data_IF_656301120135
#
_entry.id   IF_656301120135
#
_cell.length_a   1.000
_cell.length_b   1.000
_cell.length_c   1.000
_cell.angle_alpha   90.00
_cell.angle_beta   90.00
_cell.angle_gamma   90.00
#
_symmetry.space_group_name_H-M   'P 1'
#
loop_
_entity.id
_entity.type
_entity.pdbx_description
1 polymer ?
#
# COMPACT_ATOMS: atom_id res chain seq x y z
N UNK A 1 21.63 -23.91 -24.99
CA UNK A 1 21.73 -25.12 -23.69
C UNK A 1 20.63 -25.77 -24.19
N UNK A 2 20.83 -27.33 -24.51
CA UNK A 2 19.93 -28.34 -24.86
C UNK A 2 19.98 -28.96 -24.25
N UNK A 3 18.80 -30.28 -23.99
CA UNK A 3 18.74 -31.23 -22.57
C UNK A 3 19.76 -32.23 -23.86
N UNK A 4 20.37 -33.54 -22.63
CA UNK A 4 21.70 -34.37 -23.33
C UNK A 4 20.85 -35.32 -22.57
N UNK A 5 20.13 -35.94 -21.48
CA UNK A 5 19.64 -37.18 -21.38
C UNK A 5 18.25 -36.18 -20.04
N UNK A 6 17.21 -37.46 -19.75
CA UNK A 6 16.32 -37.03 -18.97
C UNK A 6 15.66 -38.56 -19.07
N UNK A 7 14.89 -38.53 -17.55
CA UNK A 7 14.03 -39.63 -17.00
C UNK A 7 13.04 -39.52 -17.28
N UNK A 8 12.26 -40.82 -17.11
CA UNK A 8 10.74 -40.91 -17.46
C UNK A 8 9.45 -39.44 -16.71
N UNK A 9 10.24 -39.71 -15.36
CA UNK A 9 9.36 -38.43 -14.49
C UNK A 9 8.76 -36.96 -14.99
N UNK A 10 10.12 -36.44 -16.16
CA UNK A 10 9.99 -35.20 -16.98
C UNK A 10 8.49 -35.64 -17.67
N UNK A 11 8.20 -36.30 -18.04
CA UNK A 11 6.75 -36.81 -19.13
C UNK A 11 5.94 -37.02 -18.36
N UNK A 12 5.94 -37.67 -17.27
CA UNK A 12 4.37 -37.61 -16.35
C UNK A 12 4.38 -36.35 -15.83
N UNK A 13 5.41 -35.44 -15.13
CA UNK A 13 5.30 -34.43 -14.16
C UNK A 13 5.04 -33.06 -15.00
N UNK A 14 5.48 -33.05 -16.35
CA UNK A 14 5.32 -31.92 -17.35
C UNK A 14 4.70 -31.76 -18.54
N UNK A 15 4.33 -33.16 -18.56
CA UNK A 15 3.85 -33.92 -20.06
C UNK A 15 4.10 -33.67 -21.32
N UNK A 16 5.26 -33.09 -21.41
CA UNK A 16 6.49 -33.16 -22.76
C UNK A 16 7.04 -34.73 -22.68
N UNK A 17 6.95 -34.94 -24.01
CA UNK A 17 8.03 -36.00 -24.18
C UNK A 17 9.30 -35.87 -24.13
N UNK A 18 10.23 -36.50 -24.16
CA UNK A 18 11.59 -36.93 -23.97
C UNK A 18 12.03 -35.86 -25.43
N UNK A 19 11.40 -36.75 -26.16
CA UNK A 19 11.98 -36.24 -27.94
C UNK A 19 11.54 -34.99 -27.82
N UNK A 20 10.58 -34.30 -27.46
CA UNK A 20 10.09 -32.84 -27.34
C UNK A 20 10.26 -31.86 -26.66
N UNK A 21 11.22 -32.90 -25.49
CA UNK A 21 11.86 -31.55 -24.81
C UNK A 21 12.90 -30.88 -25.39
N UNK A 22 13.74 -32.74 -25.76
CA UNK A 22 15.27 -32.69 -26.30
C UNK A 22 15.18 -31.30 -27.77
N UNK A 23 13.98 -31.64 -28.72
CA UNK A 23 13.89 -30.76 -29.67
C UNK A 23 14.19 -29.16 -29.64
N UNK A 24 13.82 -28.91 -28.33
CA UNK A 24 13.45 -27.57 -28.00
C UNK A 24 14.92 -27.01 -27.04
N UNK A 25 15.53 -25.67 -27.28
CA UNK A 25 16.26 -25.41 -25.79
C UNK A 25 15.47 -25.14 -24.54
N UNK A 26 16.35 -25.60 -23.37
CA UNK A 26 15.81 -25.81 -22.05
C UNK A 26 15.21 -24.03 -21.97
N UNK A 27 15.48 -23.67 -22.02
CA UNK A 27 15.14 -22.52 -21.77
C UNK A 27 13.78 -21.61 -22.42
N UNK A 28 13.30 -22.32 -23.14
CA UNK A 28 11.93 -21.77 -23.68
C UNK A 28 11.24 -22.47 -23.37
N UNK A 29 11.38 -23.53 -22.02
CA UNK A 29 9.98 -24.15 -20.91
C UNK A 29 10.38 -23.27 -20.19
N UNK A 30 10.88 -22.42 -19.66
CA UNK A 30 11.11 -21.30 -18.43
C UNK A 30 10.25 -20.36 -18.47
N UNK A 31 9.34 -20.07 -17.53
CA UNK A 31 8.79 -18.71 -17.34
C UNK A 31 9.56 -17.72 -17.81
N UNK A 32 8.72 -16.06 -18.78
CA UNK A 32 9.69 -15.66 -19.38
C UNK A 32 10.36 -14.65 -18.35
N UNK A 33 10.32 -13.97 -17.00
CA UNK A 33 10.25 -13.30 -15.95
C UNK A 33 11.93 -14.47 -15.07
N UNK A 34 11.76 -15.51 -15.08
CA UNK A 34 12.77 -16.48 -14.29
C UNK A 34 13.85 -17.18 -15.48
N UNK A 35 13.78 -16.26 -16.72
CA UNK A 35 15.09 -17.04 -17.33
C UNK A 35 16.78 -15.92 -17.21
N UNK A 36 16.38 -14.80 -16.93
CA UNK A 36 17.58 -14.43 -16.83
C UNK A 36 18.28 -15.09 -15.17
N UNK A 37 17.38 -15.29 -13.90
CA UNK A 37 17.55 -15.81 -12.61
C UNK A 37 18.65 -16.97 -13.26
N UNK A 38 17.35 -18.08 -13.95
CA UNK A 38 17.81 -19.63 -14.19
C UNK A 38 19.50 -19.09 -15.23
N UNK A 39 19.46 -18.27 -16.14
CA UNK A 39 20.58 -18.44 -17.00
C UNK A 39 22.03 -18.15 -16.17
N UNK A 40 21.59 -16.92 -15.03
CA UNK A 40 22.72 -17.13 -14.08
C UNK A 40 23.07 -18.38 -13.18
N UNK A 41 21.71 -18.93 -12.55
CA UNK A 41 22.25 -20.10 -11.49
C UNK A 41 23.10 -20.82 -12.57
N UNK A 42 22.95 -21.13 -13.89
CA UNK A 42 23.20 -22.78 -14.75
C UNK A 42 24.84 -22.27 -14.80
N UNK A 43 25.21 -20.81 -14.86
CA UNK A 43 26.32 -20.42 -15.45
C UNK A 43 26.93 -20.26 -14.06
N UNK A 44 26.27 -19.91 -12.61
CA UNK A 44 27.10 -20.15 -11.52
C UNK A 44 27.46 -21.83 -11.30
N UNK A 45 26.77 -23.14 -11.89
CA UNK A 45 26.66 -24.27 -11.47
C UNK A 45 27.97 -24.71 -12.18
N UNK A 46 28.41 -23.86 -14.03
CA UNK A 46 29.14 -24.41 -14.73
C UNK A 46 30.41 -24.31 -14.33
N UNK A 47 30.60 -22.93 -13.94
CA UNK A 47 32.25 -21.96 -13.05
C UNK A 47 32.33 -22.77 -11.71
N UNK A 48 31.60 -23.18 -10.95
CA UNK A 48 31.61 -23.90 -9.87
C UNK A 48 31.51 -25.43 -9.87
N UNK A 49 32.56 -25.76 -10.65
CA UNK A 49 32.64 -27.51 -11.00
C UNK A 49 32.70 -28.08 -9.28
N UNK A 50 31.92 -29.04 -9.24
CA UNK A 50 31.72 -30.02 -8.12
C UNK A 50 31.02 -29.48 -7.54
N UNK A 51 30.40 -28.44 -7.23
CA UNK A 51 29.47 -27.69 -6.94
C UNK A 51 28.39 -27.96 -6.97
N UNK A 52 27.23 -27.70 -5.50
CA UNK A 52 25.79 -27.50 -6.02
C UNK A 52 25.07 -26.66 -5.85
N UNK A 53 24.02 -26.01 -6.72
CA UNK A 53 23.47 -24.79 -7.01
C UNK A 53 22.12 -25.08 -6.68
N UNK A 54 21.83 -24.31 -6.30
CA UNK A 54 20.45 -24.26 -6.25
C UNK A 54 19.44 -23.06 -6.54
N UNK A 55 18.11 -23.38 -7.05
CA UNK A 55 17.63 -22.17 -7.55
C UNK A 55 16.12 -23.12 -7.96
N UNK A 56 15.39 -21.87 -7.80
CA UNK A 56 13.60 -22.29 -8.14
C UNK A 56 13.52 -21.30 -9.65
N UNK A 57 12.25 -22.37 -10.27
CA UNK A 57 11.81 -21.38 -11.60
C UNK A 57 10.37 -22.32 -11.93
N UNK A 58 9.83 -21.81 -12.95
CA UNK A 58 8.54 -21.88 -13.13
C UNK A 58 8.98 -22.74 -14.71
N UNK A 59 8.49 -23.71 -15.07
CA UNK A 59 8.58 -24.59 -15.99
C UNK A 59 6.80 -24.53 -16.69
N UNK A 60 6.77 -24.67 -18.00
CA UNK A 60 5.52 -24.43 -19.22
C UNK A 60 4.98 -26.17 -19.13
N UNK A 61 3.86 -26.94 -18.22
CA UNK A 61 2.99 -27.88 -18.56
C UNK A 61 3.06 -28.18 -19.90
N UNK A 62 2.81 -28.90 -20.28
CA UNK A 62 2.21 -29.05 -21.72
C UNK A 62 0.36 -28.43 -22.30
N UNK A 63 -0.19 -28.82 -20.79
CA UNK A 63 -1.57 -28.03 -21.05
C UNK A 63 -1.66 -26.09 -20.58
N UNK A 64 -0.33 -25.86 -20.77
CA UNK A 64 -0.28 -24.46 -20.62
C UNK A 64 -0.12 -23.85 -18.90
N UNK A 65 -0.57 -24.07 -18.40
CA UNK A 65 -0.18 -23.83 -16.97
C UNK A 65 1.41 -23.71 -16.59
N UNK A 66 1.68 -23.17 -15.19
CA UNK A 66 2.98 -23.23 -14.72
C UNK A 66 3.37 -24.08 -14.10
N UNK A 67 4.82 -24.58 -13.94
CA UNK A 67 5.02 -25.72 -12.80
C UNK A 67 5.92 -25.06 -11.86
N UNK A 68 5.92 -24.95 -10.46
CA UNK A 68 6.69 -24.04 -9.79
C UNK A 68 8.12 -25.61 -9.71
N UNK A 69 9.26 -25.17 -9.80
CA UNK A 69 10.45 -26.45 -9.87
C UNK A 69 11.40 -26.17 -9.13
N UNK A 70 11.68 -26.86 -7.91
CA UNK A 70 13.21 -26.11 -7.53
C UNK A 70 14.09 -27.02 -8.13
N UNK A 71 15.11 -26.28 -8.28
CA UNK A 71 16.16 -27.22 -8.96
C UNK A 71 17.43 -27.22 -8.29
N UNK A 72 18.28 -28.42 -7.93
CA UNK A 72 19.41 -28.90 -8.06
C UNK A 72 20.78 -29.28 -8.90
N UNK A 73 21.29 -28.44 -9.01
CA UNK A 73 22.35 -28.13 -10.68
C UNK A 73 23.70 -28.75 -9.75
N UNK A 74 24.27 -29.22 -10.72
CA UNK A 74 26.14 -29.54 -10.48
C UNK A 74 26.47 -29.35 -11.85
N UNK A 75 27.77 -29.26 -11.76
CA UNK A 75 28.81 -29.73 -13.19
C UNK A 75 29.90 -30.60 -12.77
N UNK A 76 29.67 -31.60 -13.92
CA UNK A 76 30.88 -32.58 -13.57
C UNK A 76 31.75 -32.67 -15.06
N UNK A 77 32.98 -32.14 -15.36
CA UNK A 77 33.52 -32.35 -16.69
C UNK A 77 32.86 -31.71 -17.77
N UNK A 78 32.44 -30.42 -17.44
CA UNK A 78 31.48 -29.38 -18.68
C UNK A 78 30.34 -29.76 -19.06
N UNK A 79 30.00 -30.86 -18.34
CA UNK A 79 28.23 -31.35 -18.19
C UNK A 79 27.23 -31.19 -17.28
N UNK A 80 26.40 -30.15 -17.24
CA UNK A 80 25.31 -29.99 -15.93
C UNK A 80 24.39 -30.93 -15.78
N UNK A 81 24.50 -31.45 -14.55
CA UNK A 81 23.42 -32.77 -14.25
C UNK A 81 22.72 -32.07 -13.19
N UNK A 82 21.49 -31.72 -13.78
CA UNK A 82 20.32 -31.21 -12.85
C UNK A 82 19.17 -31.63 -12.32
N UNK A 83 18.58 -32.03 -11.06
CA UNK A 83 17.37 -32.76 -10.41
C UNK A 83 16.15 -31.29 -9.84
N UNK A 84 15.25 -31.73 -10.65
CA UNK A 84 13.90 -30.66 -10.35
C UNK A 84 12.91 -31.73 -9.46
N UNK A 85 12.63 -30.74 -8.46
CA UNK A 85 11.60 -31.22 -7.49
C UNK A 85 9.95 -30.27 -7.77
N UNK A 86 9.23 -31.24 -8.06
CA UNK A 86 8.08 -30.03 -8.63
C UNK A 86 7.50 -29.99 -6.98
N UNK A 87 7.18 -28.36 -7.04
CA UNK A 87 6.76 -27.69 -5.35
C UNK A 87 5.73 -27.47 -5.42
N UNK A 88 4.38 -28.06 -6.28
CA UNK A 88 3.29 -27.80 -6.74
C UNK A 88 2.15 -28.28 -5.30
N UNK A 89 2.86 -29.26 -4.95
CA UNK A 89 1.90 -30.10 -3.68
C UNK A 89 2.62 -30.08 -2.12
N UNK A 90 3.63 -29.53 -2.24
CA UNK A 90 4.55 -28.71 -1.14
C UNK A 90 3.31 -26.97 -0.61
N UNK A 91 3.29 -26.02 -1.85
CA UNK A 91 3.08 -25.17 -1.76
C UNK A 91 1.44 -25.46 -1.44
N UNK A 92 0.74 -25.92 -2.15
CA UNK A 92 -0.85 -26.09 -1.97
C UNK A 92 -0.90 -27.21 -0.44
N UNK A 93 -0.20 -27.51 0.05
CA UNK A 93 -0.23 -27.88 1.10
C UNK A 93 0.33 -27.32 2.38
N UNK A 94 1.01 -26.02 2.38
CA UNK A 94 1.67 -25.17 3.22
C UNK A 94 0.23 -24.17 2.97
N UNK A 95 -0.46 -23.73 1.77
CA UNK A 95 -1.42 -22.73 1.75
C UNK A 95 -2.90 -23.38 2.40
N UNK A 96 -3.30 -24.31 2.04
CA UNK A 96 -3.78 -25.10 3.11
C UNK A 96 -3.67 -24.88 4.79
N UNK A 97 -2.74 -25.41 4.87
CA UNK A 97 -2.52 -25.37 6.32
C UNK A 97 -2.43 -23.84 6.72
N UNK A 98 -1.92 -22.88 5.81
CA UNK A 98 -1.73 -21.28 6.25
C UNK A 98 -3.67 -21.01 6.66
N UNK A 99 -4.37 -21.72 5.36
CA UNK A 99 -5.60 -21.46 5.09
C UNK A 99 -6.18 -21.96 6.73
N UNK A 100 -6.31 -23.67 7.16
CA UNK A 100 -6.68 -24.17 7.65
C UNK A 100 -6.01 -23.37 9.39
N UNK A 101 -5.02 -22.56 9.96
CA UNK A 101 -4.55 -21.99 10.57
C UNK A 101 -5.35 -20.63 10.89
N UNK A 102 -5.45 -20.09 9.84
CA UNK A 102 -6.41 -18.67 9.05
C UNK A 102 -7.85 -18.50 9.70
N UNK A 103 -8.37 -20.12 9.51
CA UNK A 103 -9.93 -20.03 9.83
C UNK A 103 -10.28 -20.53 10.99
N UNK A 104 -8.76 -21.48 11.55
CA UNK A 104 -9.15 -21.47 13.25
C UNK A 104 -8.88 -20.25 14.37
N UNK A 105 -7.91 -19.22 13.40
CA UNK A 105 -7.51 -17.86 14.78
C UNK A 105 -9.16 -17.15 14.08
N UNK A 106 -9.82 -17.44 13.35
CA UNK A 106 -10.90 -16.17 12.54
C UNK A 106 -12.12 -16.69 13.64
N UNK A 107 -12.09 -18.07 13.98
CA UNK A 107 -12.79 -18.86 14.84
C UNK A 107 -13.25 -18.40 16.15
N UNK A 108 -11.96 -18.18 16.61
CA UNK A 108 -11.40 -18.12 17.78
C UNK A 108 -11.81 -16.54 18.29
N UNK A 109 -11.27 -15.92 17.06
CA UNK A 109 -11.51 -13.87 17.49
C UNK A 109 -12.69 -13.38 17.33
N UNK A 110 -13.49 -13.80 16.39
CA UNK A 110 -14.75 -13.75 16.06
C UNK A 110 -16.20 -14.15 17.11
N UNK A 111 -15.71 -15.28 18.24
CA UNK A 111 -16.11 -15.48 18.68
C UNK A 111 -17.17 -13.97 19.82
N UNK A 112 -18.38 -13.89 20.27
CA UNK A 112 -18.90 -13.52 21.37
C UNK A 112 -18.85 -13.75 23.06
N UNK A 113 -18.22 -15.13 22.87
CA UNK A 113 -18.20 -15.72 24.47
C UNK A 113 -16.50 -15.68 25.16
N UNK A 114 -15.95 -14.94 25.95
CA UNK A 114 -14.43 -15.00 26.55
C UNK A 114 -13.91 -16.54 26.86
N UNK A 115 -12.99 -16.62 25.79
CA UNK A 115 -12.58 -17.77 25.63
C UNK A 115 -10.77 -17.45 26.29
N UNK A 116 -10.18 -18.18 27.37
CA UNK A 116 -9.11 -18.77 27.59
C UNK A 116 -8.51 -19.77 27.23
N UNK A 117 -7.18 -19.98 26.91
CA UNK A 117 -6.32 -21.68 26.93
C UNK A 117 -5.60 -21.35 27.98
N UNK A 118 -5.52 -22.38 28.43
CA UNK A 118 -4.33 -22.42 30.02
C UNK A 118 -3.90 -24.16 29.55
N UNK A 119 -2.72 -23.62 30.01
CA UNK A 119 -1.64 -25.54 29.98
C UNK A 119 -2.12 -25.65 31.67
N UNK A 120 -1.27 -27.01 31.77
CA UNK A 120 -1.84 -28.15 33.00
C UNK A 120 -0.92 -27.22 34.45
N UNK A 121 -0.13 -26.55 34.29
CA UNK A 121 0.03 -25.44 35.39
C UNK A 121 -0.67 -24.50 35.46
N UNK A 122 -1.56 -24.17 34.68
CA UNK A 122 -3.24 -23.27 35.14
C UNK A 122 -2.35 -21.96 34.34
N UNK A 123 -0.97 -21.90 33.24
CA UNK A 123 -0.94 -20.73 32.97
C UNK A 123 -1.59 -20.29 31.95
N UNK A 124 -2.03 -18.97 31.46
CA UNK A 124 -2.92 -18.94 29.91
C UNK A 124 -1.97 -18.53 29.27
N UNK A 125 -2.42 -19.22 28.34
CA UNK A 125 -1.13 -19.37 26.60
C UNK A 125 -2.12 -18.63 25.60
N UNK A 126 -3.08 -18.36 25.46
CA UNK A 126 -4.09 -18.28 24.61
C UNK A 126 -5.50 -17.21 25.42
N UNK A 127 -5.71 -16.29 24.55
CA UNK A 127 -7.18 -15.34 25.12
C UNK A 127 -7.86 -15.02 23.66
N UNK A 128 -8.91 -14.79 23.60
CA UNK A 128 -9.70 -14.07 22.34
C UNK A 128 -10.20 -12.59 22.75
N UNK A 129 -9.87 -11.51 21.82
CA UNK A 129 -10.64 -10.38 21.99
C UNK A 129 -12.18 -10.49 22.94
N UNK A 130 -12.97 -10.83 23.10
CA UNK A 130 -13.77 -11.44 24.27
C UNK A 130 -13.48 -11.25 25.48
N UNK A 131 -12.54 -11.54 25.68
CA UNK A 131 -11.87 -11.58 26.78
C UNK A 131 -11.30 -10.37 27.56
N UNK A 132 -10.52 -9.23 25.86
CA UNK A 132 -10.81 -7.87 26.36
C UNK A 132 -11.75 -7.23 26.55
N UNK A 133 -13.22 -7.24 26.26
CA UNK A 133 -14.19 -6.91 26.28
C UNK A 133 -15.24 -6.83 27.56
N UNK A 134 -14.81 -8.09 28.23
CA UNK A 134 -15.32 -8.52 29.34
C UNK A 134 -14.65 -7.80 30.53
N UNK A 135 -12.97 -7.99 30.35
CA UNK A 135 -12.20 -7.37 31.56
C UNK A 135 -11.68 -6.50 31.70
N UNK A 136 -11.84 -5.72 29.99
CA UNK A 136 -10.98 -4.46 30.36
C UNK A 136 -9.60 -4.74 30.19
N UNK A 137 -9.15 -5.55 30.18
CA UNK A 137 -7.70 -5.59 29.76
C UNK A 137 -7.32 -6.22 28.31
N UNK A 138 -6.44 -5.49 27.89
CA UNK A 138 -6.09 -5.80 26.21
C UNK A 138 -4.36 -6.75 26.19
N UNK A 139 -4.64 -7.83 25.71
CA UNK A 139 -3.33 -8.64 25.92
C UNK A 139 -2.56 -9.14 24.54
N UNK A 140 -1.06 -8.88 24.80
CA UNK A 140 -0.28 -8.43 24.20
C UNK A 140 0.34 -9.76 24.04
N UNK A 141 0.69 -10.59 22.88
CA UNK A 141 1.71 -11.83 23.14
C UNK A 141 2.80 -11.64 22.06
N UNK A 142 3.83 -11.73 23.25
CA UNK A 142 5.15 -11.80 23.25
C UNK A 142 5.60 -13.06 23.65
N UNK A 143 6.38 -13.91 22.58
CA UNK A 143 6.57 -15.43 22.88
C UNK A 143 6.59 -16.16 24.56
N UNK A 144 6.22 -17.15 24.63
CA UNK A 144 6.75 -17.57 26.00
C UNK A 144 6.32 -17.53 26.87
N UNK A 145 6.27 -16.02 27.55
CA UNK A 145 6.31 -15.32 28.21
C UNK A 145 5.28 -14.30 28.22
N UNK A 146 4.24 -14.57 28.71
CA UNK A 146 2.55 -13.46 28.20
C UNK A 146 3.13 -12.28 29.91
N UNK A 147 3.84 -11.10 29.15
CA UNK A 147 3.62 -9.77 30.07
C UNK A 147 2.19 -9.59 30.17
N UNK A 148 1.68 -9.26 31.51
CA UNK A 148 0.27 -8.54 31.37
C UNK A 148 0.47 -7.62 31.66
N UNK A 149 0.86 -6.38 30.22
CA UNK A 149 0.44 -4.71 30.47
C UNK A 149 -0.46 -4.42 30.52
N UNK A 150 -0.86 -3.61 31.31
CA UNK A 150 -2.35 -2.94 31.36
C UNK A 150 -2.28 -1.56 30.39
N UNK A 151 -2.85 -1.82 29.26
CA UNK A 151 -2.91 -0.62 27.96
C UNK A 151 -4.03 -0.29 28.11
N UNK A 152 -5.08 -0.24 28.93
CA UNK A 152 -6.97 0.38 29.02
C UNK A 152 -6.30 1.53 28.99
N UNK A 153 -5.78 1.96 29.74
CA UNK A 153 -5.75 3.63 29.86
C UNK A 153 -5.19 4.09 28.70
N UNK A 154 -4.47 3.67 28.43
CA UNK A 154 -3.44 4.34 26.52
C UNK A 154 -4.26 4.18 25.54
N UNK A 155 -5.27 3.27 25.27
CA UNK A 155 -6.40 2.89 24.38
C UNK A 155 -7.05 3.90 24.60
N UNK A 156 -7.70 4.25 26.04
CA UNK A 156 -8.99 5.16 26.43
C UNK A 156 -8.54 6.56 26.30
N UNK A 157 -6.90 6.76 26.06
CA UNK A 157 -6.21 8.11 25.61
C UNK A 157 -6.45 8.58 24.12
N UNK A 158 -6.16 7.10 23.33
CA UNK A 158 -6.03 7.66 21.67
C UNK A 158 -7.82 7.40 21.97
N UNK A 159 -8.76 6.69 22.12
CA UNK A 159 -10.02 6.68 21.46
C UNK A 159 -10.23 8.34 22.16
N UNK A 160 -9.86 8.90 22.99
CA UNK A 160 -11.16 10.12 23.78
C UNK A 160 -10.32 11.02 22.74
N UNK A 161 -8.39 10.89 22.51
CA UNK A 161 -7.94 12.47 21.36
C UNK A 161 -8.53 12.16 20.34
N UNK A 162 -9.05 10.77 19.96
CA UNK A 162 -9.79 10.72 18.35
C UNK A 162 -11.28 11.88 18.20
N UNK A 163 -11.84 10.94 19.81
CA UNK A 163 -13.23 11.67 19.83
C UNK A 163 -13.27 13.05 19.58
N UNK A 164 -12.26 13.47 20.92
CA UNK A 164 -12.23 15.13 21.37
C UNK A 164 -11.88 16.11 20.02
N UNK A 165 -11.32 15.49 19.09
CA UNK A 165 -10.65 15.93 17.57
C UNK A 165 -11.88 16.22 16.79
N UNK A 166 -12.69 15.42 16.75
CA UNK A 166 -13.91 14.93 15.52
C UNK A 166 -14.93 16.06 16.27
N UNK A 167 -15.06 16.31 17.73
CA UNK A 167 -15.86 16.87 17.99
C UNK A 167 -15.67 18.27 17.61
N UNK A 168 -14.43 18.34 18.53
CA UNK A 168 -14.13 20.06 18.10
C UNK A 168 -14.01 20.06 16.73
N UNK A 169 -13.63 19.67 15.64
CA UNK A 169 -14.00 20.01 14.20
C UNK A 169 -15.44 20.29 14.40
N UNK A 170 -16.45 19.38 14.28
CA UNK A 170 -17.73 19.35 14.03
C UNK A 170 -18.50 20.73 14.68
N UNK A 171 -18.13 20.90 16.19
CA UNK A 171 -18.25 22.65 17.20
C UNK A 171 -17.70 24.08 16.10
N UNK A 172 -16.70 23.49 15.56
CA UNK A 172 -16.35 24.62 14.69
C UNK A 172 -16.51 25.04 13.37
N UNK A 173 -16.50 24.04 12.73
CA UNK A 173 -17.26 24.09 11.37
C UNK A 173 -18.43 25.08 11.15
N UNK A 174 -19.46 24.40 11.90
CA UNK A 174 -20.92 25.41 11.96
C UNK A 174 -20.53 26.77 11.84
N UNK A 175 -20.20 26.87 13.13
CA UNK A 175 -19.84 28.88 13.51
C UNK A 175 -19.03 29.28 12.69
N UNK A 176 -17.85 28.93 11.34
CA UNK A 176 -16.99 29.27 11.14
C UNK A 176 -17.91 29.63 9.65
N UNK A 177 -18.71 28.61 9.26
CA UNK A 177 -19.57 28.24 7.96
C UNK A 177 -20.53 29.61 7.71
N UNK A 178 -21.51 30.28 9.59
CA UNK A 178 -21.94 31.10 9.34
C UNK A 178 -21.24 32.08 9.39
N UNK A 179 -19.93 32.39 9.99
CA UNK A 179 -18.95 33.92 9.71
C UNK A 179 -18.97 33.99 8.09
N UNK A 180 -18.14 32.43 7.46
CA UNK A 180 -18.09 32.93 6.01
C UNK A 180 -19.21 33.36 5.37
N UNK A 181 -19.99 32.78 5.67
CA UNK A 181 -21.45 33.26 4.77
C UNK A 181 -21.54 34.64 5.30
N UNK A 182 -21.84 35.12 5.93
CA UNK A 182 -22.17 36.31 6.64
C UNK A 182 -21.19 37.79 6.06
N UNK A 183 -19.78 37.05 5.56
CA UNK A 183 -18.77 38.08 5.34
C UNK A 183 -18.83 38.01 3.96
N UNK A 184 -19.13 36.79 3.01
CA UNK A 184 -19.60 36.45 1.78
C UNK A 184 -20.52 37.25 1.05
N UNK A 185 -21.99 37.19 2.07
CA UNK A 185 -22.90 38.27 1.64
C UNK A 185 -22.66 39.93 1.73
N UNK A 186 -21.76 40.19 2.57
CA UNK A 186 -21.40 42.12 2.78
C UNK A 186 -20.40 41.75 1.89
N UNK A 187 -19.29 40.96 1.19
CA UNK A 187 -18.65 40.96 0.39
C UNK A 187 -19.06 41.01 -1.55
N UNK A 188 -20.02 40.47 -1.12
CA UNK A 188 -20.81 40.28 -2.43
C UNK A 188 -21.95 41.86 -2.45
N UNK A 189 -21.91 42.27 -1.57
CA UNK A 189 -22.75 43.78 -1.75
C UNK A 189 -24.23 43.43 -1.66
N UNK A 190 -24.71 42.78 -0.79
CA UNK A 190 -25.93 42.37 -0.62
C UNK A 190 -26.55 43.29 0.46
N UNK A 191 -25.50 43.57 1.28
CA UNK A 191 -25.81 44.85 2.46
C UNK A 191 -26.01 45.76 2.34
N UNK A 192 -24.92 46.34 0.84
CA UNK A 192 -25.02 47.58 0.19
C UNK A 192 -23.44 47.31 0.14
N UNK A 193 -23.03 48.50 -0.92
CA UNK A 193 -21.71 49.29 -0.98
C UNK A 193 -20.72 49.40 0.09
N UNK A 194 -19.65 48.61 -0.06
CA UNK A 194 -18.49 49.31 1.23
C UNK A 194 -17.92 50.08 0.67
N UNK A 195 -17.24 51.07 1.55
CA UNK A 195 -15.97 51.68 1.14
C UNK A 195 -14.70 50.70 0.88
N UNK A 196 -13.52 51.49 -0.21
CA UNK A 196 -12.69 50.57 -0.52
C UNK A 196 -12.16 49.89 0.90
N UNK A 197 -12.04 50.71 1.70
CA UNK A 197 -10.94 50.21 3.12
C UNK A 197 -11.48 49.10 3.84
N UNK A 198 -13.01 49.07 3.86
CA UNK A 198 -13.57 48.11 4.67
C UNK A 198 -13.65 46.74 4.08
N UNK A 199 -13.93 47.01 2.73
CA UNK A 199 -13.71 45.58 1.51
C UNK A 199 -11.99 44.73 1.93
N UNK A 200 -11.38 45.85 1.88
CA UNK A 200 -9.86 45.09 2.33
C UNK A 200 -9.81 44.25 3.55
N UNK A 201 -10.57 44.74 4.62
CA UNK A 201 -10.68 43.99 5.66
C UNK A 201 -11.23 42.40 5.83
N UNK A 202 -12.64 42.79 4.77
CA UNK A 202 -13.93 42.02 4.82
C UNK A 202 -13.14 40.29 3.87
N UNK A 203 -12.41 40.98 2.85
CA UNK A 203 -11.11 40.34 2.11
C UNK A 203 -10.36 39.12 2.96
N UNK A 204 -9.75 40.06 3.76
CA UNK A 204 -8.38 39.04 5.11
C UNK A 204 -9.69 38.57 6.16
N UNK A 205 -10.58 38.47 6.54
CA UNK A 205 -11.41 37.99 7.20
C UNK A 205 -12.26 36.65 6.38
N UNK A 206 -12.43 37.07 5.28
CA UNK A 206 -13.00 36.13 4.42
C UNK A 206 -11.69 34.25 4.43
N UNK A 207 -10.82 35.35 3.35
CA UNK A 207 -9.32 34.72 3.13
C UNK A 207 -9.13 33.64 4.51
N UNK A 208 -8.81 34.68 6.03
CA UNK A 208 -9.10 33.78 7.02
C UNK A 208 -10.02 32.20 7.38
N UNK A 209 -11.19 32.91 7.17
CA UNK A 209 -11.94 32.04 7.48
C UNK A 209 -12.29 30.78 6.45
N UNK A 210 -11.78 30.67 5.28
CA UNK A 210 -10.87 29.53 4.37
C UNK A 210 -9.70 29.59 4.76
N UNK A 211 -9.26 29.59 5.24
CA UNK A 211 -8.19 29.00 5.74
C UNK A 211 -8.17 28.14 7.28
N UNK A 212 -8.97 28.89 7.74
CA UNK A 212 -9.36 27.70 9.54
C UNK A 212 -10.35 26.89 8.95
N UNK A 213 -11.41 26.84 7.84
CA UNK A 213 -11.83 25.78 7.40
C UNK A 213 -10.94 24.79 6.54
N UNK A 214 -9.59 24.90 5.98
CA UNK A 214 -8.84 23.78 5.42
C UNK A 214 -7.93 23.20 6.78
N UNK A 215 -7.69 23.93 7.44
CA UNK A 215 -6.47 23.31 8.66
C UNK A 215 -7.83 22.31 9.97
N UNK A 216 -9.02 22.64 10.04
CA UNK A 216 -9.33 21.73 10.81
C UNK A 216 -10.17 20.21 9.93
N UNK A 217 -9.64 21.13 8.45
CA UNK A 217 -10.43 19.45 7.47
C UNK A 217 -8.92 19.04 7.69
N UNK A 218 -7.63 19.29 7.79
CA UNK A 218 -6.69 18.86 7.65
C UNK A 218 -5.98 18.19 8.93
N UNK A 219 -6.60 18.76 9.81
CA UNK A 219 -6.30 18.07 11.28
C UNK A 219 -7.45 16.91 11.72
N UNK A 220 -8.86 16.62 11.13
CA UNK A 220 -9.18 15.46 11.11
C UNK A 220 -8.92 14.31 10.45
N UNK A 221 -8.33 14.61 9.29
CA UNK A 221 -7.84 14.24 7.84
C UNK A 221 -6.51 13.26 8.29
N UNK A 222 -5.75 14.04 9.16
CA UNK A 222 -4.31 13.22 10.12
C UNK A 222 -4.89 12.38 11.09
N UNK A 223 -5.84 12.05 11.56
CA UNK A 223 -6.16 11.16 12.69
C UNK A 223 -6.90 10.12 11.59
N UNK A 224 -8.01 10.42 10.94
CA UNK A 224 -8.00 9.37 10.10
C UNK A 224 -7.09 8.67 9.02
N UNK A 225 -5.73 9.04 8.92
CA UNK A 225 -4.58 8.54 8.48
C UNK A 225 -4.19 7.44 9.56
N UNK A 226 -3.55 8.17 10.66
CA UNK A 226 -3.24 7.24 11.72
C UNK A 226 -3.99 6.18 12.40
N UNK A 227 -5.29 6.66 12.01
CA UNK A 227 -6.42 5.53 12.36
C UNK A 227 -6.79 4.67 11.75
N UNK A 228 -6.14 4.86 10.77
CA UNK A 228 -6.33 3.95 9.29
C UNK A 228 -7.93 3.46 8.42
N UNK A 229 -8.32 4.59 9.00
CA UNK A 229 -9.70 5.10 7.91
C UNK A 229 -9.85 5.87 7.36
N UNK A 230 -8.63 6.12 6.76
CA UNK A 230 -8.72 6.99 5.46
C UNK A 230 -9.21 6.36 4.17
N UNK A 231 -10.24 6.64 3.78
CA UNK A 231 -11.01 6.16 2.21
C UNK A 231 -10.28 6.93 1.91
N UNK A 232 -10.22 6.71 0.01
CA UNK A 232 -9.56 7.38 -1.14
C UNK A 232 -10.82 6.72 -2.22
N UNK A 233 -10.46 7.68 -2.89
CA UNK A 233 -11.59 7.79 -4.12
C UNK A 233 -10.92 7.26 -5.17
N UNK A 234 -10.95 6.48 -6.46
CA UNK A 234 -10.10 6.44 -7.74
C UNK A 234 -11.24 7.27 -8.36
N UNK A 235 -10.97 8.23 -9.14
CA UNK A 235 -11.82 9.57 -10.06
C UNK A 235 -10.57 9.54 -11.46
N UNK A 236 -11.05 9.92 -12.49
CA UNK A 236 -10.93 10.09 -13.73
C UNK A 236 -10.99 11.88 -13.41
N UNK A 237 -9.93 12.26 -13.85
CA UNK A 237 -10.05 14.14 -13.92
C UNK A 237 -8.74 14.58 -14.94
N UNK A 238 -9.06 16.04 -15.42
CA UNK A 238 -8.28 16.22 -16.09
C UNK A 238 -6.81 17.21 -15.47
N UNK A 239 -5.82 16.19 -15.86
CA UNK A 239 -4.32 16.50 -15.18
C UNK A 239 -3.82 18.44 -15.24
N UNK A 240 -4.41 18.64 -17.19
CA UNK A 240 -4.03 20.25 -17.20
C UNK A 240 -4.62 21.34 -16.52
N UNK A 241 -6.01 21.12 -16.19
CA UNK A 241 -6.61 22.29 -15.58
C UNK A 241 -6.03 22.41 -13.81
N UNK A 242 -6.08 21.70 -12.94
CA UNK A 242 -5.55 21.45 -11.90
C UNK A 242 -4.03 21.85 -11.56
N UNK A 243 -3.39 21.51 -12.97
CA UNK A 243 -1.83 22.24 -12.84
C UNK A 243 -2.02 23.68 -13.43
N UNK A 244 -2.54 24.23 -14.11
CA UNK A 244 -2.92 25.34 -14.47
C UNK A 244 -3.19 26.57 -13.28
N UNK A 245 -4.83 26.23 -12.53
CA UNK A 245 -4.96 26.63 -11.81
C UNK A 245 -3.47 26.93 -10.65
N UNK A 246 -3.26 25.79 -9.92
CA UNK A 246 -2.03 25.78 -9.56
C UNK A 246 -1.16 26.92 -9.57
N UNK A 247 -0.66 27.25 -10.89
CA UNK A 247 -0.07 27.44 -11.76
C UNK A 247 -0.40 29.12 -11.66
N UNK A 248 -1.57 29.33 -11.86
CA UNK A 248 -2.34 30.84 -11.55
C UNK A 248 -2.08 31.25 -9.95
N UNK A 249 -2.53 30.51 -9.33
CA UNK A 249 -2.80 30.71 -7.85
C UNK A 249 -1.52 31.36 -7.23
N UNK A 250 -0.07 30.55 -7.63
CA UNK A 250 1.07 31.02 -7.40
C UNK A 250 1.87 31.84 -8.05
N UNK A 251 1.16 32.42 -9.11
CA UNK A 251 1.99 33.34 -9.89
C UNK A 251 2.34 34.38 -9.46
N UNK A 252 1.50 34.92 -8.70
CA UNK A 252 1.88 35.97 -7.43
C UNK A 252 2.92 36.12 -6.53
N UNK A 253 2.94 34.98 -5.99
CA UNK A 253 4.45 34.07 -5.41
C UNK A 253 5.61 34.22 -5.79
N UNK A 254 5.89 33.77 -7.19
CA UNK A 254 6.31 33.79 -8.15
C UNK A 254 7.02 35.00 -8.59
N UNK A 255 6.22 36.34 -8.75
CA UNK A 255 6.52 37.14 -9.45
C UNK A 255 7.48 38.13 -8.41
N UNK A 256 6.87 38.21 -6.97
CA UNK A 256 7.34 38.69 -5.81
C UNK A 256 8.78 38.26 -5.54
N UNK A 257 8.97 36.73 -5.92
CA UNK A 257 10.48 36.44 -5.83
C UNK A 257 11.49 36.22 -7.00
N UNK A 258 10.69 36.84 -8.33
CA UNK A 258 11.31 37.31 -9.32
C UNK A 258 11.56 35.86 -9.86
N UNK A 259 11.23 34.73 -10.11
CA UNK A 259 11.17 33.91 -10.51
C UNK A 259 10.00 33.29 -11.45
N UNK A 260 9.93 32.14 -11.88
CA UNK A 260 9.26 31.68 -13.55
C UNK A 260 8.48 30.44 -12.89
N UNK A 261 7.47 29.91 -12.55
CA UNK A 261 7.55 28.39 -13.10
C UNK A 261 7.07 28.11 -14.28
N UNK A 262 7.97 27.05 -15.08
CA UNK A 262 7.61 26.72 -16.26
C UNK A 262 6.90 24.86 -15.73
N UNK A 263 6.29 24.67 -16.87
CA UNK A 263 5.64 22.98 -16.73
C UNK A 263 6.21 22.59 -17.47
N UNK A 264 6.90 21.47 -17.02
CA UNK A 264 7.93 20.37 -17.76
C UNK A 264 7.08 18.98 -17.82
N UNK A 265 6.04 18.62 -18.90
CA UNK A 265 5.31 17.57 -18.89
C UNK A 265 5.77 16.57 -19.94
N UNK A 266 5.86 15.12 -19.32
CA UNK A 266 6.16 14.39 -20.29
C UNK A 266 4.59 12.89 -20.03
N UNK A 267 3.31 14.02 -19.91
CA UNK A 267 2.05 13.34 -19.37
C UNK A 267 1.82 13.79 -21.37
N UNK A 268 0.48 12.61 -21.53
CA UNK A 268 0.49 12.90 -22.62
C UNK A 268 -1.07 13.27 -22.54
N UNK A 269 -1.82 14.35 -23.40
CA UNK A 269 -3.03 14.84 -23.50
C UNK A 269 -4.00 13.73 -23.12
N UNK A 270 -4.81 13.87 -22.09
CA UNK A 270 -5.48 13.03 -21.56
C UNK A 270 -6.00 13.05 -20.19
N UNK A 271 -7.22 12.09 -20.24
CA UNK A 271 -7.55 11.88 -18.72
C UNK A 271 -6.88 11.27 -17.73
N UNK A 272 -6.25 11.62 -16.54
CA UNK A 272 -5.52 10.57 -16.24
C UNK A 272 -5.85 10.43 -15.06
N UNK A 273 -6.19 9.11 -15.01
CA UNK A 273 -6.66 8.58 -13.09
C UNK A 273 -5.77 8.67 -12.39
N UNK A 274 -6.04 9.65 -11.07
CA UNK A 274 -5.60 9.69 -10.00
C UNK A 274 -6.38 8.99 -9.04
N UNK A 275 -5.65 8.90 -7.56
CA UNK A 275 -6.67 8.51 -6.33
C UNK A 275 -6.72 9.41 -5.55
N UNK A 276 -7.63 10.21 -5.77
CA UNK A 276 -7.75 11.71 -4.87
C UNK A 276 -8.30 11.21 -3.51
N UNK A 277 -8.31 12.39 -2.48
CA UNK A 277 -9.10 12.32 -1.27
C UNK A 277 -10.49 12.92 -1.44
N UNK A 278 -10.70 13.59 -2.04
CA UNK A 278 -12.14 14.25 -2.33
C UNK A 278 -12.60 15.37 -3.67
N UNK A 279 -13.55 16.10 -3.78
CA UNK A 279 -14.19 16.41 -5.19
C UNK A 279 -12.67 17.07 -5.86
N UNK A 280 -13.03 17.09 -7.05
CA UNK A 280 -11.36 18.15 -7.99
C UNK A 280 -11.15 19.12 -6.97
N UNK A 281 -12.15 20.50 -6.87
CA UNK A 281 -12.02 21.93 -6.03
C UNK A 281 -10.68 21.74 -5.51
N UNK A 282 -10.17 20.51 -4.19
CA UNK A 282 -9.52 20.89 -3.37
C UNK A 282 -8.22 20.63 -3.24
N UNK A 283 -7.94 20.34 -4.92
CA UNK A 283 -7.01 19.54 -5.54
C UNK A 283 -5.69 20.63 -5.31
N UNK A 284 -5.49 22.31 -5.50
CA UNK A 284 -4.62 22.84 -5.94
C UNK A 284 -3.47 23.34 -4.41
N UNK A 285 -4.23 22.67 -3.32
CA UNK A 285 -3.28 22.54 -1.88
C UNK A 285 -2.34 21.24 -2.37
N UNK A 286 -2.82 19.84 -2.76
CA UNK A 286 -1.60 18.71 -3.18
C UNK A 286 -0.37 19.08 -3.80
N UNK A 287 -0.35 20.12 -4.87
CA UNK A 287 0.56 20.91 -6.19
C UNK A 287 1.60 21.22 -5.32
N UNK A 288 1.45 21.75 -4.04
CA UNK A 288 1.87 22.72 -3.26
C UNK A 288 3.02 22.14 -2.65
N UNK A 289 3.13 20.52 -2.58
CA UNK A 289 4.23 19.50 -2.22
C UNK A 289 5.30 18.97 -3.10
N UNK A 290 4.82 18.91 -4.55
CA UNK A 290 5.82 18.46 -5.64
C UNK A 290 6.65 19.85 -6.10
N UNK A 291 6.50 20.97 -5.68
CA UNK A 291 7.20 21.66 -6.61
C UNK A 291 8.49 22.34 -5.38
N UNK A 292 9.04 21.75 -4.96
CA UNK A 292 10.62 21.62 -4.27
C UNK A 292 11.10 22.31 -5.52
N UNK A 293 12.15 23.94 -4.90
CA UNK A 293 12.85 24.45 -6.65
C UNK A 293 14.21 23.49 -6.57
N UNK A 294 14.20 22.66 -7.44
CA UNK A 294 15.54 22.29 -8.14
C UNK A 294 16.49 23.41 -8.61
N UNK A 295 17.53 23.10 -7.59
CA UNK A 295 18.44 24.50 -8.47
C UNK A 295 18.92 23.98 -9.54
N UNK A 296 18.67 24.74 -10.52
CA UNK A 296 19.43 24.58 -11.59
C UNK A 296 20.73 25.57 -11.99
N UNK A 297 21.54 24.57 -12.14
CA UNK A 297 23.26 24.64 -12.22
C UNK A 297 23.54 25.16 -13.64
#
# INVERSE_FOLDING_TARGET
MQFLSLNPAWERNLGWTQAELRARPAMSFVHLDDRVHTAAKLGQAFELEGRRVQFDNQMQHKAGHWIPLSWTTTSRNGTLFATATDMSVHQAREEQLALAHARLRAVFDNRVDSLVNIDAEGTIWQVNPAVERLFGYSFEVVGASKIIRDISERKKLEWMKTEFVATVSHELRTPLTSIRGALGLVAGGVTGELPEEAKEYIDIALSNSDRLVRLINDILDMEKMEAGRMEFKLQAFEFSGVIQDALASNASFAAAEGTRFVLVSDIPPGEVLVKTRSNPVDSAAAIRAILEPRAVE
#
